data_IF_515352826541
#
_entry.id   IF_515352826541
#
_cell.length_a   1.000
_cell.length_b   1.000
_cell.length_c   1.000
_cell.angle_alpha   90.00
_cell.angle_beta   90.00
_cell.angle_gamma   90.00
#
_symmetry.space_group_name_H-M   'P 1'
#
loop_
_entity.id
_entity.type
_entity.pdbx_description
1 polymer ?
#
# COMPACT_ATOMS: atom_id res chain seq x y z
N UNK A 1 11.09 -21.22 -5.83
CA UNK A 1 12.14 -20.44 -6.68
C UNK A 1 12.85 -19.86 -5.15
N UNK A 2 14.36 -20.24 -5.54
CA UNK A 2 15.36 -20.16 -4.52
C UNK A 2 15.64 -18.79 -3.28
N UNK A 3 15.47 -17.98 -3.90
CA UNK A 3 15.33 -16.83 -3.82
C UNK A 3 14.10 -16.05 -2.43
N UNK A 4 13.30 -16.67 -2.36
CA UNK A 4 11.78 -16.23 -1.42
C UNK A 4 12.10 -17.46 -0.33
N UNK A 5 13.51 -17.60 0.91
CA UNK A 5 13.33 -17.84 2.04
C UNK A 5 12.95 -17.39 2.71
N UNK A 6 11.00 -17.56 2.64
CA UNK A 6 10.31 -16.52 4.20
C UNK A 6 10.93 -17.09 5.42
N UNK A 7 11.46 -15.93 6.08
CA UNK A 7 11.68 -16.80 7.15
C UNK A 7 10.95 -16.23 8.33
N UNK A 8 10.09 -16.83 8.21
CA UNK A 8 8.85 -16.98 9.45
C UNK A 8 9.20 -17.42 10.57
N UNK A 9 10.43 -17.94 11.01
CA UNK A 9 10.59 -18.57 11.86
C UNK A 9 11.62 -17.68 13.03
N UNK A 10 12.55 -17.12 12.02
CA UNK A 10 13.62 -16.29 12.56
C UNK A 10 13.12 -15.14 12.96
N UNK A 11 13.43 -15.16 14.45
CA UNK A 11 13.31 -14.07 15.20
C UNK A 11 14.49 -13.06 15.21
N UNK A 12 15.74 -13.13 14.70
CA UNK A 12 16.36 -12.60 14.60
C UNK A 12 16.57 -12.12 13.69
N UNK A 13 16.17 -11.92 11.93
CA UNK A 13 16.37 -11.63 10.68
C UNK A 13 16.60 -9.93 10.78
N UNK A 14 15.65 -8.97 11.51
CA UNK A 14 15.91 -7.84 11.80
C UNK A 14 17.04 -7.60 11.73
N UNK A 15 18.02 -8.10 13.14
CA UNK A 15 19.11 -7.75 13.87
C UNK A 15 20.17 -8.17 12.79
N UNK A 16 19.82 -9.01 12.34
CA UNK A 16 21.18 -10.36 11.39
C UNK A 16 21.17 -8.92 10.16
N UNK A 17 20.16 -8.44 9.64
CA UNK A 17 20.20 -7.58 8.49
C UNK A 17 20.94 -6.30 8.88
N UNK A 18 20.15 -6.10 9.87
CA UNK A 18 21.00 -4.65 10.25
C UNK A 18 22.46 -4.44 10.74
N UNK A 19 23.00 -6.19 11.38
CA UNK A 19 24.77 -6.05 11.36
C UNK A 19 25.41 -6.09 10.48
N UNK A 20 24.64 -6.26 9.14
CA UNK A 20 25.18 -6.57 7.59
C UNK A 20 25.03 -4.63 6.90
N UNK A 21 24.40 -3.56 7.93
CA UNK A 21 23.99 -2.05 7.45
C UNK A 21 22.75 -2.34 6.34
N UNK A 22 22.05 -3.30 6.96
CA UNK A 22 20.67 -2.78 6.02
C UNK A 22 19.68 -2.45 6.86
N UNK A 23 18.96 -1.55 6.61
CA UNK A 23 17.63 -1.31 7.10
C UNK A 23 16.46 -2.15 6.49
N UNK A 24 16.32 -2.91 7.71
CA UNK A 24 14.79 -3.99 7.97
C UNK A 24 14.00 -3.41 7.78
N UNK A 25 12.47 -3.67 6.95
CA UNK A 25 11.48 -3.34 7.20
C UNK A 25 10.34 -4.60 7.65
N UNK A 26 9.57 -4.23 8.24
CA UNK A 26 8.17 -5.49 7.93
C UNK A 26 7.79 -5.28 6.15
N UNK A 27 7.01 -6.09 5.73
CA UNK A 27 6.59 -6.21 4.92
C UNK A 27 5.20 -4.77 4.63
N UNK A 28 4.99 -5.23 5.90
CA UNK A 28 3.73 -3.88 5.84
C UNK A 28 4.60 -2.45 5.47
N UNK A 29 5.43 -2.44 6.91
CA UNK A 29 6.11 -0.66 6.84
C UNK A 29 6.93 -0.67 5.14
N UNK A 30 7.23 -1.96 4.24
CA UNK A 30 7.67 -1.23 3.10
C UNK A 30 6.68 -1.25 2.07
N UNK A 31 5.32 -1.54 2.23
CA UNK A 31 4.63 -1.19 1.50
C UNK A 31 4.32 0.12 1.64
N UNK A 32 4.02 0.29 2.83
CA UNK A 32 3.23 1.77 3.34
C UNK A 32 4.55 3.04 3.42
N UNK A 33 5.69 2.47 3.14
CA UNK A 33 6.80 3.49 2.74
C UNK A 33 6.82 3.55 1.06
N UNK A 34 6.44 2.95 0.42
CA UNK A 34 6.35 2.69 -0.91
C UNK A 34 5.18 3.39 -1.60
N UNK A 35 3.85 3.18 -0.51
CA UNK A 35 2.77 4.04 -1.34
C UNK A 35 3.25 5.82 -0.89
N UNK A 36 3.57 6.03 0.29
CA UNK A 36 3.99 7.35 0.52
C UNK A 36 4.51 8.25 -0.45
N UNK A 37 5.86 7.08 -0.99
CA UNK A 37 7.14 7.69 -1.82
C UNK A 37 6.80 8.09 -2.82
N UNK A 38 5.28 7.30 -3.52
CA UNK A 38 4.57 7.38 -5.00
C UNK A 38 3.93 8.95 -4.52
N UNK A 39 3.02 8.35 -3.33
CA UNK A 39 2.02 9.97 -3.47
C UNK A 39 2.74 11.60 -3.20
N UNK A 40 3.95 11.20 -2.63
CA UNK A 40 4.67 12.21 -2.70
C UNK A 40 5.23 12.95 -4.09
N UNK A 41 5.98 11.90 -4.42
CA UNK A 41 6.76 12.02 -6.09
C UNK A 41 5.36 12.82 -7.18
N UNK A 42 4.54 11.91 -7.25
CA UNK A 42 3.20 12.23 -8.41
C UNK A 42 2.38 12.52 -7.94
N UNK A 43 1.55 13.82 -8.64
CA UNK A 43 0.40 14.40 -7.95
C UNK A 43 -0.65 13.64 -8.65
N UNK A 44 -0.35 13.31 -9.76
CA UNK A 44 -1.66 12.27 -10.09
C UNK A 44 -1.79 11.31 -9.69
N UNK A 45 -0.82 10.80 -8.73
CA UNK A 45 -0.60 8.97 -7.62
C UNK A 45 -2.32 9.10 -6.75
N UNK A 46 -2.98 8.54 -7.11
CA UNK A 46 -4.46 7.84 -6.38
C UNK A 46 -4.36 6.69 -5.37
N UNK A 47 -4.36 6.50 -4.52
CA UNK A 47 -4.82 5.39 -3.70
C UNK A 47 -6.04 5.25 -3.08
N UNK A 48 -6.94 4.10 -3.81
CA UNK A 48 -8.23 3.39 -4.06
C UNK A 48 -8.53 2.41 -3.43
N UNK A 49 -9.07 2.09 -2.64
CA UNK A 49 -9.74 0.94 -2.05
C UNK A 49 -10.31 0.71 -0.62
N UNK A 50 -11.04 -0.27 -0.63
CA UNK A 50 -12.02 -0.61 0.86
C UNK A 50 -11.00 -0.41 1.88
N UNK A 51 -11.13 0.42 2.82
CA UNK A 51 -10.97 0.89 4.46
C UNK A 51 -9.18 1.48 3.97
N UNK A 52 -8.68 1.77 3.09
CA UNK A 52 -7.39 2.79 2.75
C UNK A 52 -7.47 3.90 3.48
N UNK A 53 -8.27 4.73 3.91
CA UNK A 53 -8.67 5.90 5.08
C UNK A 53 -8.83 5.43 6.09
N UNK A 54 -9.46 4.56 6.72
CA UNK A 54 -10.00 3.74 7.98
C UNK A 54 -8.74 4.44 9.11
N UNK A 55 -8.80 4.09 10.44
CA UNK A 55 -8.16 4.04 11.12
C UNK A 55 -7.30 3.25 11.46
N UNK A 56 -7.70 2.24 10.97
CA UNK A 56 -6.81 0.58 10.95
C UNK A 56 -5.83 0.87 9.73
N UNK A 57 -6.37 1.24 8.59
CA UNK A 57 -5.85 1.06 7.73
C UNK A 57 -6.18 -0.22 7.04
N UNK A 58 -5.84 -0.59 5.67
CA UNK A 58 -5.74 -1.81 5.27
C UNK A 58 -4.68 -2.60 5.86
N UNK A 59 -4.69 -3.06 7.15
CA UNK A 59 -3.45 -3.90 7.76
C UNK A 59 -2.42 -2.90 8.36
N UNK A 60 -2.07 -1.59 8.33
CA UNK A 60 -1.34 -0.63 8.28
C UNK A 60 -0.72 -0.29 7.39
N UNK A 61 -1.21 -1.30 5.98
CA UNK A 61 0.02 -0.54 4.83
C UNK A 61 -0.50 0.48 4.36
N UNK A 62 -1.29 1.63 4.59
CA UNK A 62 -1.84 2.55 4.56
C UNK A 62 -2.34 3.71 5.45
N UNK A 63 -1.76 3.31 6.91
CA UNK A 63 -2.07 4.03 7.74
C UNK A 63 -1.31 5.80 7.50
N UNK A 64 -1.39 6.47 7.97
CA UNK A 64 -1.71 7.91 8.66
C UNK A 64 -1.58 8.71 6.96
N UNK A 65 -1.81 8.02 5.81
CA UNK A 65 -1.85 8.11 4.28
C UNK A 65 -2.52 9.30 3.82
N UNK A 66 -3.92 9.32 4.75
CA UNK A 66 -5.08 9.92 4.23
C UNK A 66 -4.92 11.48 5.07
N UNK A 67 -4.78 11.23 6.31
CA UNK A 67 -4.39 12.97 6.33
C UNK A 67 -3.07 13.36 6.40
N UNK A 68 -2.25 12.61 5.94
CA UNK A 68 -0.51 13.70 4.73
C UNK A 68 -1.21 13.93 3.57
N UNK A 69 -2.20 13.27 2.83
CA UNK A 69 -2.47 13.46 1.42
C UNK A 69 -3.64 13.71 1.18
N UNK A 70 -4.70 13.90 2.12
CA UNK A 70 -6.06 14.18 1.97
C UNK A 70 -6.66 13.22 1.07
N UNK A 71 -8.31 13.72 1.63
CA UNK A 71 -9.22 12.48 0.99
C UNK A 71 -9.61 12.65 -0.67
N UNK A 72 -8.95 13.17 -1.41
CA UNK A 72 -8.92 13.40 -3.16
C UNK A 72 -7.65 12.56 -3.18
N UNK A 73 -6.75 12.41 -2.60
CA UNK A 73 -5.80 11.24 -3.12
C UNK A 73 -5.46 9.82 -2.33
N UNK A 74 -6.46 9.87 -1.40
CA UNK A 74 -6.32 8.78 -0.47
C UNK A 74 -7.54 8.66 -0.11
N UNK A 75 -8.37 7.48 -0.42
CA UNK A 75 -10.02 7.36 -0.36
C UNK A 75 -10.24 6.02 -0.53
N UNK A 76 -11.39 5.97 0.49
CA UNK A 76 -12.47 4.63 0.66
C UNK A 76 -13.31 3.96 -0.49
N UNK A 77 -13.53 3.03 -0.85
CA UNK A 77 -14.55 2.48 -2.11
C UNK A 77 -15.41 1.71 -1.53
N UNK A 78 -16.90 1.53 -2.14
CA UNK A 78 -17.48 0.83 -1.81
C UNK A 78 -17.26 -0.90 -2.15
N UNK A 79 -17.68 -1.58 -1.55
CA UNK A 79 -17.48 -2.77 -1.56
C UNK A 79 -18.08 -3.24 -2.90
N UNK A 80 -17.69 -3.15 -4.27
CA UNK A 80 -18.13 -3.53 -5.31
C UNK A 80 -16.74 -3.41 -6.17
N UNK A 81 -15.86 -4.45 -5.88
CA UNK A 81 -14.47 -4.98 -6.97
C UNK A 81 -14.51 -4.43 -8.26
N UNK A 82 -15.45 -5.48 -8.78
CA UNK A 82 -15.35 -5.34 -10.33
C UNK A 82 -15.43 -3.76 -10.64
N UNK A 83 -17.09 -3.25 -10.11
CA UNK A 83 -17.28 -1.94 -10.57
C UNK A 83 -15.97 -0.92 -10.31
N UNK A 84 -15.43 -1.02 -9.05
CA UNK A 84 -14.11 -0.04 -8.45
C UNK A 84 -12.88 -0.14 -9.65
N UNK A 85 -12.52 -1.61 -9.76
CA UNK A 85 -11.89 -1.94 -10.91
C UNK A 85 -11.42 -1.29 -11.84
N UNK A 86 -13.40 -1.03 -12.28
CA UNK A 86 -13.55 -0.38 -13.85
C UNK A 86 -13.49 1.17 -13.42
N UNK A 87 -13.59 1.83 -12.40
CA UNK A 87 -13.33 3.24 -11.98
C UNK A 87 -11.80 3.68 -11.66
N UNK A 88 -11.33 2.54 -11.49
CA UNK A 88 -9.86 2.80 -11.00
C UNK A 88 -9.39 2.67 -12.86
N UNK A 89 -9.46 1.81 -13.63
CA UNK A 89 -9.26 1.73 -15.32
C UNK A 89 -10.10 3.05 -15.69
N UNK A 90 -11.16 3.40 -15.55
CA UNK A 90 -11.59 5.13 -16.12
C UNK A 90 -10.45 5.98 -15.73
N UNK A 91 -9.98 6.11 -14.47
CA UNK A 91 -8.92 7.15 -13.66
C UNK A 91 -7.60 7.16 -14.42
N UNK A 92 -7.20 5.68 -14.69
CA UNK A 92 -6.06 5.53 -15.79
C UNK A 92 -5.72 6.15 -16.63
N UNK A 93 -7.37 6.11 -17.46
CA UNK A 93 -7.40 5.91 -19.26
C UNK A 93 -7.24 7.76 -18.88
N UNK A 94 -7.97 8.91 -17.55
CA UNK A 94 -8.36 9.69 -18.10
C UNK A 94 -6.67 10.50 -17.59
N UNK A 95 -5.55 9.76 -17.26
CA UNK A 95 -3.99 10.06 -16.88
C UNK A 95 -3.68 10.40 -15.47
N UNK A 96 -4.49 9.89 -14.47
CA UNK A 96 -4.55 9.51 -13.14
C UNK A 96 -3.46 8.17 -13.06
N UNK A 97 -2.95 8.10 -11.44
CA UNK A 97 -2.40 6.89 -11.80
C UNK A 97 -3.12 6.13 -10.66
N UNK A 98 -4.27 5.28 -10.17
CA UNK A 98 -4.39 4.85 -9.42
C UNK A 98 -3.92 3.37 -8.93
N UNK A 99 -3.50 3.66 -7.68
CA UNK A 99 -2.78 2.32 -6.65
C UNK A 99 -4.28 1.62 -6.24
N UNK A 100 -4.87 1.01 -6.75
CA UNK A 100 -5.79 0.38 -6.03
C UNK A 100 -5.61 -1.20 -5.67
N UNK A 101 -6.11 -0.97 -4.43
CA UNK A 101 -6.08 -2.10 -3.45
C UNK A 101 -7.81 -2.68 -3.48
N UNK A 102 -7.36 -4.28 -3.68
CA UNK A 102 -8.24 -5.19 -3.32
C UNK A 102 -8.26 -5.93 -2.03
N UNK A 103 -9.13 -5.69 -1.46
CA UNK A 103 -9.51 -6.58 0.35
C UNK A 103 -10.20 -7.90 -0.19
N UNK A 104 -8.92 -8.96 -0.12
CA UNK A 104 -9.98 -10.37 -0.74
C UNK A 104 -9.28 -11.45 0.20
N UNK A 105 -9.96 -11.75 1.33
CA UNK A 105 -9.91 -12.41 2.29
C UNK A 105 -10.23 -14.04 2.04
N UNK A 106 -9.71 -14.48 0.66
CA UNK A 106 -10.20 -15.84 0.64
C UNK A 106 -8.59 -16.66 0.74
#
# INVERSE_FOLDING_TARGET
MPWTKAHIDNKNVAQELAAQGLRPLSYREALREAQEMILRRDPHALLMGEGVDDPGGIFGSTLGLAQLFGKERVMDLPIAENGMTGVAIGAAMAGLRPIFIHMRMD
#
